data_IF_621954150824
#
_entry.id   IF_621954150824
#
_cell.length_a   1.000
_cell.length_b   1.000
_cell.length_c   1.000
_cell.angle_alpha   90.00
_cell.angle_beta   90.00
_cell.angle_gamma   90.00
#
_symmetry.space_group_name_H-M   'P 1'
#
loop_
_entity.id
_entity.type
_entity.pdbx_description
1 polymer ?
#
# COMPACT_ATOMS: atom_id res chain seq x y z
N UNK A 1 -38.28 27.21 -8.56
CA UNK A 1 -36.69 28.04 -7.81
C UNK A 1 -37.57 27.56 -6.39
N UNK A 2 -36.41 27.11 -5.59
CA UNK A 2 -36.31 26.14 -4.32
C UNK A 2 -34.57 26.73 -4.08
N UNK A 3 -34.96 28.11 -3.16
CA UNK A 3 -33.59 27.92 -2.81
C UNK A 3 -33.23 27.44 -1.24
N UNK A 4 -32.00 26.56 -1.17
CA UNK A 4 -31.88 25.69 -0.04
C UNK A 4 -30.84 26.49 0.69
N UNK A 5 -31.22 27.24 2.07
CA UNK A 5 -30.03 27.77 2.71
C UNK A 5 -29.23 26.52 3.44
N UNK A 6 -27.74 26.86 3.25
CA UNK A 6 -27.13 25.69 4.17
C UNK A 6 -26.25 26.68 5.20
N UNK A 7 -26.83 26.25 6.55
CA UNK A 7 -26.79 26.69 7.22
C UNK A 7 -25.77 26.06 8.15
N UNK A 8 -24.02 27.57 8.30
CA UNK A 8 -22.77 26.71 8.98
C UNK A 8 -23.34 26.72 10.23
N UNK A 9 -22.98 25.81 10.97
CA UNK A 9 -22.95 25.81 12.14
C UNK A 9 -21.47 25.21 12.67
N UNK A 10 -20.96 26.55 13.18
CA UNK A 10 -19.40 26.75 13.76
C UNK A 10 -19.47 25.76 15.59
N UNK A 11 -18.39 24.60 15.87
CA UNK A 11 -18.72 24.92 17.39
C UNK A 11 -17.05 25.06 17.53
N UNK A 12 -16.79 25.94 18.09
CA UNK A 12 -16.05 26.01 19.40
C UNK A 12 -14.77 25.51 19.89
N UNK A 13 -13.89 26.48 19.37
CA UNK A 13 -12.18 26.10 19.77
C UNK A 13 -12.39 25.91 22.02
N UNK A 14 -11.73 24.86 22.02
CA UNK A 14 -11.71 24.27 23.30
C UNK A 14 -9.50 24.34 23.21
N UNK A 15 -8.97 25.28 23.75
CA UNK A 15 -8.17 25.30 24.47
C UNK A 15 -7.63 24.50 26.25
N UNK A 16 -6.78 23.83 25.99
CA UNK A 16 -6.46 22.96 27.10
C UNK A 16 -5.02 23.48 27.62
N UNK A 17 -4.50 24.11 28.26
CA UNK A 17 -3.20 24.41 28.48
C UNK A 17 -3.53 23.17 29.44
N UNK A 18 -2.04 22.26 29.92
CA UNK A 18 -1.37 21.88 31.43
C UNK A 18 -0.16 21.49 30.51
N UNK A 19 1.10 22.25 31.37
CA UNK A 19 1.65 21.61 32.75
C UNK A 19 2.77 21.35 32.60
N UNK A 20 3.85 21.44 32.59
CA UNK A 20 5.62 21.03 32.63
C UNK A 20 5.78 20.06 33.87
N UNK A 21 6.60 19.12 33.55
CA UNK A 21 7.05 18.29 35.20
C UNK A 21 7.81 17.92 34.74
N UNK A 22 8.55 18.94 35.48
CA UNK A 22 10.42 18.89 35.36
C UNK A 22 10.65 17.99 36.62
N UNK A 23 11.49 16.88 36.22
CA UNK A 23 11.63 15.60 36.45
C UNK A 23 13.03 15.07 36.34
N UNK A 24 13.91 15.31 37.10
CA UNK A 24 15.22 14.58 37.58
C UNK A 24 16.21 13.85 36.48
N UNK A 25 17.51 14.12 37.00
CA UNK A 25 18.62 13.15 35.94
C UNK A 25 18.44 11.95 36.79
N UNK A 26 19.33 11.00 36.42
CA UNK A 26 19.58 9.29 36.38
C UNK A 26 20.13 8.93 35.37
N UNK A 27 21.55 9.43 36.01
CA UNK A 27 22.52 8.79 34.83
C UNK A 27 22.59 7.17 34.78
N UNK A 28 22.65 5.99 34.18
CA UNK A 28 22.84 4.82 34.21
C UNK A 28 23.02 4.64 32.79
N UNK A 29 24.27 4.29 32.40
CA UNK A 29 25.03 4.06 31.10
C UNK A 29 24.96 2.10 31.38
N UNK A 30 23.91 2.01 30.80
CA UNK A 30 24.41 0.32 30.00
C UNK A 30 24.37 0.59 28.71
N UNK A 31 25.50 -0.36 28.11
CA UNK A 31 25.71 -0.28 26.86
C UNK A 31 24.46 -0.66 26.32
N UNK A 32 23.71 0.15 24.86
CA UNK A 32 22.97 -0.56 24.12
C UNK A 32 23.43 -1.39 23.16
N UNK A 33 23.64 -2.78 23.05
CA UNK A 33 23.66 -3.54 21.84
C UNK A 33 22.74 -3.43 21.28
N UNK A 34 23.68 -2.71 20.13
CA UNK A 34 22.69 -2.50 18.52
C UNK A 34 23.03 -3.97 18.25
N UNK A 35 21.76 -4.49 18.23
CA UNK A 35 21.47 -5.52 17.52
C UNK A 35 21.64 -5.09 16.30
N UNK A 36 22.60 -5.23 15.15
CA UNK A 36 22.56 -5.02 13.92
C UNK A 36 21.20 -5.88 13.53
N UNK A 37 20.44 -5.22 12.30
CA UNK A 37 19.04 -5.93 12.20
C UNK A 37 19.77 -7.07 10.89
N UNK A 38 20.05 -8.57 11.78
CA UNK A 38 20.20 -9.31 10.73
C UNK A 38 19.51 -9.47 9.56
N UNK A 39 20.18 -9.31 7.57
CA UNK A 39 19.88 -9.11 6.58
C UNK A 39 19.07 -10.70 6.55
N UNK A 40 17.89 -10.69 7.19
CA UNK A 40 17.05 -11.59 5.87
C UNK A 40 17.08 -12.18 4.64
N UNK A 41 18.15 -13.12 4.95
CA UNK A 41 18.29 -13.65 3.32
C UNK A 41 17.24 -13.73 2.87
N UNK A 42 16.58 -13.41 1.70
CA UNK A 42 15.40 -13.97 1.00
C UNK A 42 15.55 -15.04 1.06
N UNK A 43 14.53 -15.95 1.92
CA UNK A 43 14.71 -17.55 1.65
C UNK A 43 13.58 -18.03 0.89
N UNK A 44 12.97 -17.46 0.76
CA UNK A 44 12.02 -17.54 -0.68
C UNK A 44 12.44 -18.14 -2.12
N UNK A 45 12.90 -19.48 -2.78
CA UNK A 45 12.84 -19.66 -4.09
C UNK A 45 12.26 -18.86 -5.11
N UNK A 46 13.18 -18.46 -6.12
CA UNK A 46 12.46 -18.17 -7.07
C UNK A 46 12.63 -19.32 -8.38
N UNK A 47 11.60 -19.65 -9.19
CA UNK A 47 10.51 -19.18 -9.72
C UNK A 47 9.26 -18.86 -8.83
N UNK A 48 8.05 -17.89 -8.85
CA UNK A 48 6.89 -18.27 -7.86
C UNK A 48 5.72 -19.25 -8.00
N UNK A 49 5.72 -20.42 -8.81
CA UNK A 49 5.41 -21.76 -8.81
C UNK A 49 5.83 -22.50 -7.99
N UNK A 50 7.53 -22.35 -7.55
CA UNK A 50 7.62 -23.28 -6.77
C UNK A 50 7.72 -22.52 -5.45
N UNK A 51 7.24 -21.34 -4.89
CA UNK A 51 7.10 -20.81 -3.50
C UNK A 51 6.58 -21.97 -2.59
N UNK A 52 6.56 -21.69 -1.27
CA UNK A 52 5.23 -22.29 -0.38
C UNK A 52 4.16 -20.84 -0.39
N UNK A 53 3.32 -21.20 0.85
CA UNK A 53 2.37 -19.89 0.96
C UNK A 53 2.84 -18.77 1.29
N UNK A 54 3.57 -18.86 2.30
CA UNK A 54 4.25 -18.16 3.25
C UNK A 54 5.42 -17.35 1.92
N UNK A 55 5.92 -18.14 1.59
CA UNK A 55 6.68 -16.91 0.55
C UNK A 55 6.01 -16.44 -0.41
N UNK A 56 4.80 -16.87 -0.72
CA UNK A 56 3.69 -16.12 -2.30
C UNK A 56 3.32 -15.25 -1.18
N UNK A 57 2.87 -14.89 0.51
CA UNK A 57 2.35 -14.27 0.89
C UNK A 57 3.68 -12.89 0.65
N UNK A 58 4.74 -13.01 1.70
CA UNK A 58 5.19 -12.09 1.37
C UNK A 58 6.01 -11.43 0.09
N UNK A 59 6.13 -12.33 -0.88
CA UNK A 59 6.19 -11.90 -2.51
C UNK A 59 5.00 -10.66 -3.09
N UNK A 60 3.91 -11.59 -2.62
CA UNK A 60 2.77 -10.23 -2.36
C UNK A 60 2.71 -8.93 -2.00
N UNK A 61 3.40 -8.99 -0.34
CA UNK A 61 3.02 -8.03 0.31
C UNK A 61 4.40 -7.00 -0.12
N UNK A 62 5.53 -7.27 -1.03
CA UNK A 62 6.74 -6.78 -1.48
C UNK A 62 6.02 -6.27 -2.66
N UNK A 63 5.37 -6.59 -3.10
CA UNK A 63 4.38 -6.13 -4.67
C UNK A 63 3.72 -4.82 -4.45
N UNK A 64 3.21 -5.58 -3.40
CA UNK A 64 1.82 -4.21 -2.88
C UNK A 64 2.87 -2.83 -2.51
N UNK A 65 3.51 -2.76 -1.63
CA UNK A 65 4.59 -1.55 -1.02
C UNK A 65 4.98 -1.29 -2.41
N UNK A 66 5.80 -1.88 -3.08
CA UNK A 66 6.37 -1.03 -4.58
C UNK A 66 4.99 -0.40 -4.89
N UNK A 67 4.01 -1.28 -5.23
CA UNK A 67 3.03 -0.63 -5.85
C UNK A 67 2.69 0.93 -5.14
N UNK A 68 3.00 1.00 -3.85
CA UNK A 68 2.02 1.54 -2.69
C UNK A 68 2.91 2.93 -2.77
N UNK A 69 4.83 2.48 -3.34
CA UNK A 69 5.69 3.81 -3.21
C UNK A 69 5.60 4.17 -5.02
N UNK A 70 5.24 3.39 -5.62
CA UNK A 70 4.86 4.13 -7.31
C UNK A 70 3.29 5.10 -7.16
N UNK A 71 2.78 4.58 -6.28
CA UNK A 71 1.58 5.46 -6.47
C UNK A 71 1.73 6.95 -5.56
N UNK A 72 2.77 7.03 -4.49
CA UNK A 72 3.26 8.00 -3.86
C UNK A 72 3.81 8.98 -4.64
N UNK A 73 4.89 8.43 -5.74
CA UNK A 73 5.60 8.99 -6.43
C UNK A 73 5.23 9.35 -7.56
N UNK A 74 3.77 8.76 -8.11
CA UNK A 74 2.97 9.37 -9.21
C UNK A 74 2.37 10.64 -8.36
N UNK A 75 1.75 10.69 -7.30
CA UNK A 75 0.68 11.78 -6.67
C UNK A 75 1.39 12.56 -6.54
N UNK A 76 2.93 12.72 -5.94
CA UNK A 76 4.07 13.44 -5.67
C UNK A 76 4.18 14.55 -6.55
N UNK A 77 3.95 13.79 -8.33
CA UNK A 77 4.75 14.36 -9.33
C UNK A 77 3.66 15.29 -10.09
N UNK A 78 2.68 14.56 -10.04
CA UNK A 78 1.22 15.12 -10.00
C UNK A 78 0.84 16.28 -9.43
N UNK A 79 1.09 16.52 -8.23
CA UNK A 79 0.90 18.03 -7.44
C UNK A 79 2.05 18.74 -8.01
N UNK A 80 3.35 18.41 -8.25
CA UNK A 80 4.11 19.20 -9.10
C UNK A 80 3.94 19.38 -10.38
N UNK A 81 3.34 19.32 -11.08
CA UNK A 81 2.58 19.39 -12.33
C UNK A 81 3.64 18.54 -13.16
N UNK A 82 4.43 17.68 -12.83
CA UNK A 82 5.82 16.95 -13.95
C UNK A 82 5.33 16.90 -15.13
N UNK A 83 5.72 17.57 -15.80
CA UNK A 83 5.51 17.71 -17.50
C UNK A 83 5.52 16.45 -18.31
N UNK A 84 6.25 15.06 -17.84
CA UNK A 84 6.10 14.02 -18.16
C UNK A 84 4.54 12.97 -18.11
N UNK A 85 4.14 13.58 -16.82
CA UNK A 85 2.63 13.28 -16.37
C UNK A 85 1.30 13.54 -17.65
N UNK A 86 2.20 14.77 -18.49
CA UNK A 86 0.72 15.06 -20.01
C UNK A 86 -0.42 15.70 -19.22
N UNK A 87 -0.47 16.65 -17.80
CA UNK A 87 -1.56 16.96 -17.34
C UNK A 87 -2.15 15.96 -16.22
N UNK A 88 -2.04 15.08 -16.15
CA UNK A 88 -2.85 14.04 -15.22
C UNK A 88 -2.50 14.30 -13.83
N UNK A 89 -3.49 14.17 -13.14
CA UNK A 89 -3.60 14.91 -11.85
C UNK A 89 -4.07 14.15 -11.00
N UNK A 90 -3.15 14.29 -9.69
CA UNK A 90 -3.67 13.04 -8.59
C UNK A 90 -5.22 12.53 -8.63
N UNK A 91 -5.84 12.98 -9.31
CA UNK A 91 -7.84 12.35 -8.79
C UNK A 91 -7.37 11.27 -10.24
N UNK A 92 -6.92 11.74 -11.14
CA UNK A 92 -6.51 10.80 -12.05
C UNK A 92 -6.04 9.12 -12.28
N UNK A 93 -4.47 9.35 -10.84
CA UNK A 93 -4.24 8.35 -10.45
C UNK A 93 -4.59 7.45 -9.38
N UNK A 94 -5.41 8.43 -8.57
CA UNK A 94 -6.32 7.79 -7.62
C UNK A 94 -7.44 6.89 -8.19
N UNK A 95 -8.21 7.39 -9.17
CA UNK A 95 -9.15 6.62 -10.06
C UNK A 95 -9.01 5.28 -10.80
N UNK A 96 -7.36 5.25 -11.40
CA UNK A 96 -6.88 4.50 -12.08
C UNK A 96 -6.44 3.21 -10.42
N UNK A 97 -5.99 3.89 -9.63
CA UNK A 97 -5.64 2.65 -8.35
C UNK A 97 -6.89 2.31 -7.70
N UNK A 98 -7.83 2.55 -8.00
CA UNK A 98 -9.59 2.64 -7.04
C UNK A 98 -9.65 1.22 -8.04
N UNK A 99 -9.90 1.80 -9.46
CA UNK A 99 -10.55 0.86 -10.31
C UNK A 99 -9.84 -0.23 -10.83
N UNK A 100 -8.46 -0.29 -10.49
CA UNK A 100 -7.19 -1.43 -10.45
C UNK A 100 -7.72 -2.55 -9.89
N UNK A 101 -7.55 -1.58 -8.16
CA UNK A 101 -7.64 -2.81 -7.14
C UNK A 101 -9.34 -3.45 -7.14
N UNK A 102 -10.63 -2.81 -7.59
CA UNK A 102 -11.10 -3.40 -7.44
C UNK A 102 -11.59 -4.52 -9.22
N UNK A 103 -10.75 -4.56 -9.90
CA UNK A 103 -10.62 -5.50 -11.15
C UNK A 103 -9.68 -6.61 -10.79
N UNK A 104 -8.54 -6.33 -9.87
CA UNK A 104 -7.84 -7.27 -9.48
C UNK A 104 -8.65 -8.26 -8.30
N UNK A 105 -9.79 -7.78 -7.28
CA UNK A 105 -9.98 -8.23 -6.34
C UNK A 105 -11.45 -9.10 -7.06
N UNK A 106 -12.57 -9.01 -8.05
CA UNK A 106 -13.10 -9.50 -9.36
C UNK A 106 -12.18 -10.90 -9.89
N UNK A 107 -11.14 -10.27 -10.53
CA UNK A 107 -10.59 -11.13 -11.10
C UNK A 107 -9.69 -12.57 -10.15
N UNK A 108 -9.25 -11.70 -9.48
CA UNK A 108 -8.65 -13.21 -8.21
C UNK A 108 -8.75 -13.81 -7.49
N UNK A 109 -10.18 -12.91 -6.77
CA UNK A 109 -11.02 -13.89 -5.53
C UNK A 109 -12.44 -13.91 -6.33
N UNK A 110 -13.04 -14.05 -7.11
CA UNK A 110 -14.16 -14.56 -7.65
C UNK A 110 -14.21 -16.36 -7.56
N UNK A 111 -15.11 -16.63 -6.32
CA UNK A 111 -15.13 -18.16 -6.37
C UNK A 111 -15.07 -18.70 -7.43
N UNK A 112 -15.91 -18.53 -8.55
CA UNK A 112 -16.36 -19.43 -9.62
C UNK A 112 -15.33 -19.70 -10.46
N UNK A 113 -13.74 -18.96 -10.19
CA UNK A 113 -12.69 -18.76 -10.72
C UNK A 113 -11.77 -20.34 -10.21
N UNK A 114 -12.01 -20.69 -9.07
CA UNK A 114 -11.31 -21.50 -8.87
C UNK A 114 -12.02 -22.99 -8.78
N UNK A 115 -12.02 -23.52 -10.01
CA UNK A 115 -12.63 -24.80 -10.56
C UNK A 115 -11.36 -25.98 -10.59
N UNK A 116 -10.31 -25.97 -9.99
CA UNK A 116 -9.32 -26.96 -10.12
C UNK A 116 -9.03 -27.24 -8.37
N UNK A 117 -9.74 -28.30 -8.43
CA UNK A 117 -9.88 -28.82 -6.96
C UNK A 117 -8.66 -29.59 -6.22
N UNK A 118 -7.35 -29.57 -6.70
CA UNK A 118 -5.90 -30.30 -7.10
C UNK A 118 -4.94 -28.66 -6.39
N UNK A 119 -5.48 -27.57 -6.18
CA UNK A 119 -4.90 -26.39 -5.66
C UNK A 119 -5.49 -25.96 -4.56
N UNK A 120 -5.22 -25.35 -3.55
CA UNK A 120 -5.99 -24.73 -2.64
C UNK A 120 -6.28 -23.64 -2.79
N UNK A 121 -7.57 -23.06 -2.62
CA UNK A 121 -8.01 -21.49 -3.70
C UNK A 121 -7.00 -20.24 -3.15
N UNK A 122 -6.43 -20.40 -1.75
CA UNK A 122 -5.74 -18.99 -1.58
C UNK A 122 -4.48 -18.87 -2.39
N UNK A 123 -3.89 -20.47 -2.62
CA UNK A 123 -2.54 -20.33 -3.42
C UNK A 123 -3.16 -19.61 -4.91
N UNK A 124 -4.01 -20.10 -5.40
CA UNK A 124 -4.51 -19.87 -6.63
C UNK A 124 -4.72 -18.26 -6.57
N UNK A 125 -5.27 -17.38 -5.98
CA UNK A 125 -5.68 -16.08 -5.40
C UNK A 125 -4.55 -15.37 -4.99
N UNK A 126 -3.21 -15.97 -4.52
CA UNK A 126 -2.12 -15.66 -4.18
C UNK A 126 -1.41 -15.20 -5.43
N UNK A 127 -1.39 -16.03 -6.33
CA UNK A 127 -0.65 -16.39 -7.52
C UNK A 127 -1.04 -15.12 -8.60
N UNK A 128 -2.29 -15.23 -8.62
CA UNK A 128 -3.16 -14.16 -9.66
C UNK A 128 -2.61 -12.70 -9.12
N UNK A 129 -2.83 -12.52 -7.70
CA UNK A 129 -2.56 -11.15 -7.31
C UNK A 129 -1.16 -10.95 -7.41
N UNK A 130 -0.33 -11.51 -7.57
CA UNK A 130 1.06 -11.29 -7.45
C UNK A 130 1.14 -11.00 -9.11
N UNK A 131 0.81 -11.89 -10.06
CA UNK A 131 0.77 -11.63 -11.00
C UNK A 131 -0.10 -10.18 -11.86
N UNK A 132 -0.93 -10.15 -11.58
CA UNK A 132 -2.12 -8.65 -11.40
C UNK A 132 -1.00 -7.33 -10.81
N UNK A 133 -0.97 -8.02 -9.98
CA UNK A 133 0.08 -6.26 -9.60
C UNK A 133 1.96 -6.76 -10.04
N UNK A 134 2.42 -7.44 -10.51
CA UNK A 134 3.30 -7.55 -11.24
C UNK A 134 3.12 -6.04 -12.90
N UNK A 135 2.43 -6.67 -13.70
CA UNK A 135 1.70 -6.41 -15.02
C UNK A 135 1.21 -4.85 -14.37
N UNK A 136 0.40 -4.56 -13.41
CA UNK A 136 0.27 -2.90 -13.24
C UNK A 136 1.12 -2.47 -12.70
N UNK A 137 2.47 -2.84 -12.01
CA UNK A 137 3.70 -1.85 -11.97
C UNK A 137 4.33 -1.92 -13.37
N UNK A 138 4.29 -2.71 -13.93
CA UNK A 138 4.82 -2.34 -15.47
C UNK A 138 4.16 -1.42 -16.07
N UNK A 139 3.19 -1.42 -15.84
CA UNK A 139 2.16 -0.32 -16.94
C UNK A 139 2.56 0.61 -16.17
N UNK A 140 2.71 1.22 -14.78
CA UNK A 140 2.70 2.66 -14.63
C UNK A 140 4.55 3.17 -14.99
N UNK A 141 5.44 1.66 -14.82
CA UNK A 141 6.73 2.48 -15.63
C UNK A 141 6.53 3.47 -16.65
N UNK A 142 5.44 3.89 -17.90
CA UNK A 142 5.62 4.37 -18.59
C UNK A 142 5.16 6.05 -18.05
N UNK A 143 4.95 6.00 -16.80
CA UNK A 143 4.41 7.55 -16.37
C UNK A 143 5.98 7.77 -15.36
#
# INVERSE_FOLDING_TARGET
MSKHKIRYILPLLAVIASAACVGAAGSSDKAANAVKPKQEKNLCPEPVDQMDEDCLDITLLKLENKLDMKYKDLFRRAATKDQKLHGMTKQYFTSIRSKWKAYQDELCYDPTVTTDLKTPADRIHTLCAIEQTQLHLKALERF
#
